data_IF_503528250565
#
_entry.id   IF_503528250565
#
_cell.length_a   1.000
_cell.length_b   1.000
_cell.length_c   1.000
_cell.angle_alpha   90.00
_cell.angle_beta   90.00
_cell.angle_gamma   90.00
#
_symmetry.space_group_name_H-M   'P 1'
#
loop_
_entity.id
_entity.type
_entity.pdbx_description
1 polymer ?
#
# COMPACT_ATOMS: atom_id res chain seq x y z
N UNK A 1 13.77 10.25 -23.34
CA UNK A 1 12.43 10.40 -22.68
C UNK A 1 12.83 12.29 -22.39
N UNK A 2 11.48 13.09 -22.55
CA UNK A 2 12.20 13.94 -22.26
C UNK A 2 12.08 14.31 -20.60
N UNK A 3 12.36 15.52 -20.43
CA UNK A 3 12.64 15.80 -18.56
C UNK A 3 11.71 16.29 -18.35
N UNK A 4 10.97 16.19 -16.96
CA UNK A 4 9.88 16.33 -16.12
C UNK A 4 9.66 18.06 -16.26
N UNK A 5 8.42 18.34 -16.91
CA UNK A 5 8.32 19.85 -17.33
C UNK A 5 8.49 20.90 -15.99
N UNK A 6 7.98 20.35 -14.77
CA UNK A 6 7.58 21.03 -13.30
C UNK A 6 9.74 21.48 -13.36
N UNK A 7 10.33 20.47 -13.73
CA UNK A 7 12.07 20.41 -13.55
C UNK A 7 12.48 21.77 -14.27
N UNK A 8 11.98 21.58 -15.58
CA UNK A 8 12.17 22.63 -16.23
C UNK A 8 11.90 23.89 -15.89
N UNK A 9 10.75 24.02 -15.07
CA UNK A 9 10.12 25.36 -14.85
C UNK A 9 10.97 25.40 -13.58
N UNK A 10 11.60 24.87 -12.75
CA UNK A 10 12.52 25.10 -11.84
C UNK A 10 13.58 25.12 -12.04
N UNK A 11 14.50 25.12 -13.66
CA UNK A 11 15.76 25.55 -14.22
C UNK A 11 15.47 26.72 -14.75
N UNK A 12 14.52 27.55 -14.20
CA UNK A 12 13.81 29.06 -15.17
C UNK A 12 13.66 28.48 -17.32
N UNK A 13 13.23 27.16 -17.50
CA UNK A 13 13.54 26.88 -18.47
C UNK A 13 11.79 26.96 -19.45
N UNK A 14 11.14 27.91 -19.36
CA UNK A 14 9.64 27.90 -19.51
C UNK A 14 9.57 27.42 -20.76
N UNK A 15 10.23 27.92 -21.84
CA UNK A 15 9.97 27.98 -23.29
C UNK A 15 10.44 26.18 -23.51
N UNK A 16 11.40 25.85 -22.44
CA UNK A 16 11.36 24.05 -23.35
C UNK A 16 10.54 22.89 -22.30
N UNK A 17 9.78 23.96 -21.58
CA UNK A 17 8.70 23.05 -20.34
C UNK A 17 7.51 23.29 -21.32
N UNK A 18 7.48 23.90 -22.01
CA UNK A 18 5.93 24.05 -22.44
C UNK A 18 6.11 23.64 -24.00
N UNK A 19 7.01 23.35 -24.61
CA UNK A 19 7.17 22.37 -25.80
C UNK A 19 6.90 21.06 -25.18
N UNK A 20 7.59 20.67 -23.72
CA UNK A 20 7.25 19.20 -23.48
C UNK A 20 5.91 19.03 -22.80
N UNK A 21 5.75 20.08 -22.42
CA UNK A 21 3.72 20.09 -22.31
C UNK A 21 2.96 19.64 -23.28
N UNK A 22 3.53 20.04 -24.67
CA UNK A 22 2.62 20.77 -25.83
C UNK A 22 2.76 18.78 -26.02
N UNK A 23 4.01 18.60 -25.86
CA UNK A 23 4.11 16.83 -26.34
C UNK A 23 3.76 15.99 -25.56
N UNK A 24 3.33 15.86 -24.56
CA UNK A 24 2.84 15.20 -23.29
C UNK A 24 1.18 15.70 -23.96
N UNK A 25 0.63 16.58 -23.82
CA UNK A 25 -0.48 16.66 -23.74
C UNK A 25 -1.49 16.78 -25.04
N UNK A 26 -0.66 16.78 -26.10
CA UNK A 26 -1.01 16.78 -27.85
C UNK A 26 -1.12 18.26 -28.00
N UNK A 27 -1.66 19.20 -26.82
CA UNK A 27 -2.66 20.26 -27.22
C UNK A 27 -1.81 21.71 -27.23
N UNK A 28 -1.96 22.77 -27.74
CA UNK A 28 -1.64 23.52 -27.57
C UNK A 28 -1.54 24.66 -26.41
N UNK A 29 -2.87 24.60 -25.63
CA UNK A 29 -3.79 25.34 -24.34
C UNK A 29 -3.47 24.87 -23.16
N UNK A 30 -1.86 24.62 -23.11
CA UNK A 30 -1.03 24.15 -21.95
C UNK A 30 -0.45 25.68 -20.86
N UNK A 31 -0.80 26.70 -21.17
CA UNK A 31 -0.81 28.02 -20.71
C UNK A 31 -0.82 28.48 -19.56
N UNK A 32 -2.09 27.78 -18.74
CA UNK A 32 -2.59 27.96 -17.71
C UNK A 32 -2.15 26.36 -16.85
N UNK A 33 -1.48 25.65 -17.21
CA UNK A 33 -0.92 24.07 -16.55
C UNK A 33 0.63 24.80 -16.33
N UNK A 34 0.96 25.68 -16.81
CA UNK A 34 2.34 25.94 -16.28
C UNK A 34 2.18 26.86 -16.12
N UNK A 35 1.22 28.19 -16.26
CA UNK A 35 1.28 29.06 -15.12
C UNK A 35 0.72 28.49 -13.35
N UNK A 36 -0.02 27.83 -13.67
CA UNK A 36 -0.10 26.85 -12.15
C UNK A 36 1.28 26.24 -11.82
N UNK A 37 1.92 25.67 -12.63
CA UNK A 37 3.18 25.03 -12.22
C UNK A 37 4.23 25.98 -11.90
N UNK A 38 4.03 27.09 -12.38
CA UNK A 38 5.07 28.37 -12.11
C UNK A 38 4.30 28.67 -10.88
N UNK A 39 3.74 29.27 -10.80
CA UNK A 39 2.71 29.69 -9.05
C UNK A 39 2.93 28.88 -7.91
N UNK A 40 2.95 27.49 -8.16
CA UNK A 40 3.72 26.44 -7.23
C UNK A 40 4.92 26.53 -7.01
N UNK A 41 5.34 26.50 -7.88
CA UNK A 41 7.12 26.99 -7.83
C UNK A 41 7.42 28.03 -7.12
N UNK A 42 7.27 29.09 -7.46
CA UNK A 42 7.07 30.46 -6.63
C UNK A 42 6.57 30.13 -5.10
N UNK A 43 5.68 29.74 -4.66
CA UNK A 43 4.94 29.59 -3.39
C UNK A 43 6.14 29.06 -2.54
N UNK A 44 6.53 28.08 -3.28
CA UNK A 44 7.39 26.84 -2.63
C UNK A 44 8.78 27.08 -2.58
N UNK A 45 9.19 28.00 -3.48
CA UNK A 45 10.66 29.00 -3.49
C UNK A 45 10.58 29.79 -2.13
N UNK A 46 9.72 31.07 -2.12
CA UNK A 46 9.11 31.52 -1.03
C UNK A 46 9.14 31.07 0.31
N UNK A 47 8.64 29.39 0.74
CA UNK A 47 8.77 28.80 1.56
C UNK A 47 9.66 28.52 2.15
N UNK A 48 10.92 27.85 1.44
CA UNK A 48 11.96 27.41 1.41
C UNK A 48 12.61 29.03 1.82
N UNK A 49 12.71 29.86 1.27
CA UNK A 49 13.61 31.12 1.53
C UNK A 49 13.20 31.44 3.32
N UNK A 50 11.88 31.00 3.91
CA UNK A 50 11.44 32.05 4.68
C UNK A 50 12.03 30.72 5.70
N UNK A 51 11.95 29.69 5.56
CA UNK A 51 12.81 28.11 6.36
C UNK A 51 14.31 28.36 6.34
N UNK A 52 15.08 29.35 5.72
CA UNK A 52 16.04 29.34 5.96
C UNK A 52 16.76 27.70 5.47
N UNK A 53 18.18 27.65 6.17
CA UNK A 53 18.82 26.21 6.28
C UNK A 53 18.09 25.61 7.52
N UNK A 54 16.64 25.47 7.55
CA UNK A 54 16.44 24.57 8.78
C UNK A 54 16.58 23.07 8.11
N UNK A 55 16.93 21.78 8.54
CA UNK A 55 16.72 20.37 8.16
C UNK A 55 15.19 20.30 7.78
N UNK A 56 15.43 19.44 6.48
CA UNK A 56 14.41 19.55 5.59
C UNK A 56 13.42 18.20 6.62
N UNK A 57 13.75 17.68 7.42
CA UNK A 57 13.23 16.20 8.21
C UNK A 57 12.55 17.36 9.55
N UNK A 58 12.68 18.25 9.79
CA UNK A 58 12.60 18.80 11.07
C UNK A 58 11.19 19.89 10.62
N UNK A 59 11.47 20.37 9.27
CA UNK A 59 10.26 21.23 8.94
C UNK A 59 9.18 20.40 8.44
N UNK A 60 9.38 19.22 8.08
CA UNK A 60 8.40 18.25 7.86
C UNK A 60 7.72 17.72 9.02
N UNK A 61 8.27 17.78 10.06
CA UNK A 61 7.80 17.34 11.64
C UNK A 61 7.05 18.44 12.22
N UNK A 62 7.45 19.39 12.22
CA UNK A 62 6.74 20.97 12.51
C UNK A 62 5.68 21.22 11.72
N UNK A 63 6.08 20.98 10.20
CA UNK A 63 4.44 21.68 9.68
C UNK A 63 3.46 20.59 9.97
N UNK A 64 2.29 20.93 10.49
CA UNK A 64 0.99 20.57 11.27
C UNK A 64 0.24 19.28 10.18
N UNK A 65 0.26 20.27 9.04
CA UNK A 65 -0.79 19.60 8.24
C UNK A 65 -0.30 18.28 7.19
N UNK A 66 1.32 18.44 7.25
CA UNK A 66 2.27 17.59 6.18
C UNK A 66 2.70 16.12 7.47
N UNK A 67 2.93 16.57 8.77
CA UNK A 67 3.17 15.73 10.09
C UNK A 67 1.81 14.62 9.90
N UNK A 68 0.55 15.23 9.44
CA UNK A 68 -0.67 14.06 9.98
C UNK A 68 -0.43 13.85 8.26
N UNK A 69 -0.44 13.96 7.27
CA UNK A 69 -0.57 13.37 6.16
C UNK A 69 0.62 12.11 6.08
N UNK A 70 1.91 12.60 6.50
CA UNK A 70 3.08 11.26 6.90
C UNK A 70 2.34 10.39 8.04
N UNK A 71 2.32 10.55 9.12
CA UNK A 71 1.50 9.65 10.21
C UNK A 71 0.28 8.74 9.48
N UNK A 72 -0.31 9.37 8.86
CA UNK A 72 -1.17 8.61 8.27
C UNK A 72 -0.71 7.61 7.39
N UNK A 73 0.08 7.98 6.36
CA UNK A 73 0.68 7.24 5.82
C UNK A 73 1.75 6.14 6.02
N UNK A 74 2.26 6.41 7.09
CA UNK A 74 3.46 5.74 7.78
C UNK A 74 2.16 4.84 8.61
N UNK A 75 1.60 5.09 9.06
CA UNK A 75 0.34 3.91 9.83
C UNK A 75 -0.05 3.30 9.01
N UNK A 76 -0.65 3.50 7.39
CA UNK A 76 -1.36 2.98 6.74
C UNK A 76 -0.44 1.94 5.90
N UNK A 77 1.05 2.14 5.80
CA UNK A 77 2.24 0.96 5.17
C UNK A 77 2.24 0.19 6.33
N UNK A 78 2.75 0.57 7.81
CA UNK A 78 2.96 0.00 8.63
C UNK A 78 1.85 -0.93 8.66
N UNK A 79 0.89 -0.69 8.75
CA UNK A 79 -0.80 -1.44 9.50
C UNK A 79 -0.65 -2.82 7.78
N UNK A 80 -0.31 -2.09 6.75
CA UNK A 80 -0.20 -3.40 5.99
C UNK A 80 0.45 -3.79 5.82
N UNK A 81 1.65 -4.46 6.26
CA UNK A 81 3.12 -4.60 5.91
C UNK A 81 2.62 -6.24 7.45
N UNK A 82 2.21 -4.90 8.79
CA UNK A 82 2.25 -5.99 9.61
C UNK A 82 0.90 -6.99 9.71
N UNK A 83 -0.07 -6.93 8.93
CA UNK A 83 -1.47 -7.52 8.48
C UNK A 83 -0.92 -9.08 8.10
N UNK A 84 0.54 -8.64 7.71
CA UNK A 84 0.98 -9.81 7.61
C UNK A 84 1.28 -10.43 5.59
N UNK A 85 0.38 -9.74 5.04
CA UNK A 85 0.13 -9.61 3.77
C UNK A 85 0.86 -10.56 3.15
N UNK A 86 2.37 -10.62 3.20
CA UNK A 86 3.55 -10.94 2.55
C UNK A 86 3.61 -11.83 3.30
N UNK A 87 3.72 -12.10 4.38
CA UNK A 87 3.51 -13.44 5.33
C UNK A 87 3.03 -14.82 4.87
N UNK A 88 1.35 -14.48 4.44
CA UNK A 88 0.09 -15.01 4.22
C UNK A 88 0.68 -15.29 2.94
N UNK A 89 0.95 -14.89 2.10
CA UNK A 89 1.35 -15.08 0.64
C UNK A 89 2.60 -16.31 0.55
N UNK A 90 3.81 -16.20 1.22
CA UNK A 90 5.18 -17.16 1.51
C UNK A 90 4.42 -18.51 2.23
N UNK A 91 3.62 -18.09 3.17
CA UNK A 91 3.80 -19.38 3.71
C UNK A 91 2.39 -20.63 3.32
N UNK A 92 1.53 -19.48 2.95
CA UNK A 92 0.24 -20.01 2.21
C UNK A 92 0.01 -21.90 1.88
N UNK A 93 1.23 -22.05 0.96
CA UNK A 93 1.30 -23.13 0.78
C UNK A 93 1.94 -24.57 1.90
N UNK A 94 2.31 -23.61 2.89
CA UNK A 94 2.67 -24.62 3.82
C UNK A 94 1.41 -24.96 4.80
N UNK A 95 0.43 -24.05 4.55
CA UNK A 95 -0.48 -24.23 5.36
C UNK A 95 -1.50 -24.81 4.95
N UNK A 96 -1.98 -25.08 3.65
CA UNK A 96 -2.57 -25.66 3.02
C UNK A 96 -2.21 -27.15 2.29
N UNK A 97 -0.45 -27.21 2.96
CA UNK A 97 -0.06 -28.86 2.99
C UNK A 97 -0.63 -29.17 4.24
N UNK A 98 -0.72 -28.41 5.51
CA UNK A 98 -1.11 -28.82 6.35
C UNK A 98 -2.33 -29.66 6.33
N UNK A 99 -3.08 -28.99 5.36
CA UNK A 99 -4.82 -29.56 5.68
C UNK A 99 -4.60 -31.12 4.67
N UNK A 100 -3.47 -31.51 4.81
CA UNK A 100 -3.33 -32.97 3.86
C UNK A 100 -3.48 -33.00 2.12
N UNK A 101 -3.48 -31.83 1.79
CA UNK A 101 -3.20 -32.23 -0.09
C UNK A 101 -2.00 -31.74 -0.57
N UNK A 102 -1.56 -33.30 -0.19
CA UNK A 102 0.32 -33.86 0.20
C UNK A 102 0.86 -33.85 -1.85
N UNK A 103 0.84 -32.51 -2.48
CA UNK A 103 1.21 -32.34 -3.67
C UNK A 103 1.94 -31.43 -4.07
N UNK A 104 2.94 -31.58 -4.19
CA UNK A 104 4.48 -30.19 -4.57
C UNK A 104 3.89 -29.33 -5.64
N UNK A 105 3.03 -29.99 -6.79
CA UNK A 105 2.15 -29.56 -7.52
C UNK A 105 1.54 -28.53 -7.19
N UNK A 106 0.61 -28.55 -6.58
CA UNK A 106 -0.60 -27.84 -6.09
C UNK A 106 0.46 -26.53 -5.10
N UNK A 107 1.31 -27.15 -4.37
CA UNK A 107 1.46 -26.23 -3.68
C UNK A 107 2.22 -24.39 -5.26
N UNK A 108 2.80 -24.98 -5.83
CA UNK A 108 3.03 -24.02 -7.02
C UNK A 108 1.68 -23.81 -7.74
N UNK A 109 0.82 -24.61 -7.83
CA UNK A 109 -0.18 -23.58 -8.44
C UNK A 109 -0.99 -22.56 -7.65
N UNK A 110 -1.04 -23.11 -6.35
CA UNK A 110 -1.70 -22.32 -5.54
C UNK A 110 -0.66 -20.38 -5.44
N UNK A 111 0.34 -21.04 -5.40
CA UNK A 111 1.19 -19.82 -5.47
C UNK A 111 1.13 -19.15 -6.56
N UNK A 112 1.11 -19.91 -7.55
CA UNK A 112 0.52 -18.84 -9.15
C UNK A 112 -0.60 -18.44 -9.03
N UNK A 113 -1.41 -18.99 -8.46
CA UNK A 113 -3.39 -18.28 -8.50
C UNK A 113 -3.16 -17.25 -7.51
N UNK A 114 -2.21 -16.93 -6.55
CA UNK A 114 -2.26 -15.76 -5.46
C UNK A 114 -1.84 -14.20 -6.38
N UNK A 115 -1.11 -14.85 -7.10
CA UNK A 115 -0.22 -13.98 -7.55
C UNK A 115 -1.10 -13.25 -8.44
N UNK A 116 -1.04 -14.47 -9.51
CA UNK A 116 -2.26 -13.89 -10.43
C UNK A 116 -3.48 -13.00 -9.82
N UNK A 117 -4.30 -13.56 -9.11
CA UNK A 117 -5.09 -12.78 -8.44
C UNK A 117 -4.68 -11.23 -7.80
N UNK A 118 -3.32 -11.09 -7.29
CA UNK A 118 -3.15 -9.96 -7.05
C UNK A 118 -2.58 -9.57 -7.98
N UNK A 119 -2.29 -9.38 -9.76
CA UNK A 119 -1.99 -8.77 -10.56
C UNK A 119 -3.23 -8.53 -11.42
N UNK A 120 -4.36 -9.28 -11.17
CA UNK A 120 -5.81 -8.96 -11.45
C UNK A 120 -6.31 -7.71 -10.52
N UNK A 121 -6.15 -7.92 -9.27
CA UNK A 121 -6.42 -7.22 -8.45
C UNK A 121 -5.81 -5.54 -8.48
N UNK A 122 -4.95 -5.53 -8.52
CA UNK A 122 -3.84 -4.68 -8.90
C UNK A 122 -4.10 -3.73 -9.95
N UNK A 123 -4.86 -4.42 -11.30
CA UNK A 123 -4.80 -3.98 -12.82
C UNK A 123 -6.43 -3.15 -12.93
N UNK A 124 -7.32 -3.73 -11.86
CA UNK A 124 -8.82 -3.55 -11.65
C UNK A 124 -8.72 -2.41 -10.55
N UNK A 125 -7.66 -1.90 -9.47
CA UNK A 125 -7.31 -1.31 -8.29
C UNK A 125 -7.04 -0.01 -9.43
N UNK A 126 -5.93 0.12 -10.48
CA UNK A 126 -5.68 0.85 -10.87
C UNK A 126 -6.77 2.21 -12.08
N UNK A 127 -7.46 0.93 -12.41
CA UNK A 127 -8.42 1.28 -13.12
C UNK A 127 -9.54 2.31 -12.90
N UNK A 128 -9.93 1.42 -11.41
CA UNK A 128 -10.75 1.89 -10.27
C UNK A 128 -10.46 3.59 -9.77
N UNK A 129 -8.63 3.23 -9.48
CA UNK A 129 -8.78 4.66 -9.05
C UNK A 129 -8.79 5.54 -10.10
N UNK A 130 -8.87 5.68 -11.48
CA UNK A 130 -8.82 6.32 -12.38
C UNK A 130 -10.15 7.21 -12.40
N UNK A 131 -11.02 5.70 -12.44
CA UNK A 131 -12.75 6.38 -12.40
C UNK A 131 -13.39 6.99 -10.92
N UNK A 132 -12.86 6.76 -9.89
CA UNK A 132 -13.54 6.65 -8.77
C UNK A 132 -13.03 8.14 -7.84
N UNK A 133 -11.85 8.80 -8.88
CA UNK A 133 -11.21 10.02 -8.51
C UNK A 133 -10.28 9.48 -7.47
N UNK A 134 -8.69 10.18 -6.94
CA UNK A 134 -7.94 10.02 -5.87
C UNK A 134 -8.30 9.95 -4.44
N UNK A 135 -9.53 11.09 -4.04
CA UNK A 135 -9.92 11.53 -2.91
C UNK A 135 -11.03 10.30 -2.23
N UNK A 136 -11.78 9.50 -2.91
CA UNK A 136 -12.60 9.08 -3.12
C UNK A 136 -12.00 7.78 -2.38
N UNK A 137 -11.69 7.48 -3.55
CA UNK A 137 -10.27 6.21 -3.34
C UNK A 137 -9.38 5.88 -1.56
N UNK A 138 -9.43 6.53 -1.62
CA UNK A 138 -8.68 6.94 -0.07
C UNK A 138 -9.90 6.82 1.12
N UNK A 139 -10.79 7.49 0.92
CA UNK A 139 -11.85 7.41 1.98
C UNK A 139 -11.94 5.84 1.67
N UNK A 140 -12.77 5.50 0.89
CA UNK A 140 -13.29 3.76 0.54
C UNK A 140 -12.77 2.60 0.93
N UNK A 141 -10.91 3.28 0.42
CA UNK A 141 -10.18 1.74 0.66
C UNK A 141 -10.20 1.97 2.55
N UNK A 142 -10.03 3.12 3.31
CA UNK A 142 -10.14 3.27 4.76
C UNK A 142 -11.04 2.81 5.58
N UNK A 143 -12.74 2.56 4.90
CA UNK A 143 -13.51 2.26 4.92
C UNK A 143 -13.45 0.61 5.00
N UNK A 144 -12.82 0.58 3.58
CA UNK A 144 -12.83 -1.00 3.24
C UNK A 144 -11.23 -1.72 4.61
N UNK A 145 -10.66 -1.14 4.74
CA UNK A 145 -9.51 -1.77 6.01
C UNK A 145 -10.50 -2.01 7.28
N UNK A 146 -11.27 -0.90 7.97
CA UNK A 146 -11.99 -0.73 8.63
C UNK A 146 -13.04 -1.59 8.74
N UNK A 147 -13.72 -2.44 7.99
CA UNK A 147 -14.18 -3.05 7.57
C UNK A 147 -13.84 -4.64 7.48
N UNK A 148 -12.60 -5.08 6.74
CA UNK A 148 -12.44 -5.82 6.70
C UNK A 148 -11.55 -6.42 7.71
N UNK A 149 -11.42 -5.65 9.33
CA UNK A 149 -10.80 -5.57 10.18
C UNK A 149 -11.53 -6.37 11.20
N UNK A 150 -12.69 -5.67 10.84
CA UNK A 150 -14.09 -5.83 11.87
C UNK A 150 -14.31 -7.21 11.64
N UNK A 151 -14.60 -7.79 10.78
CA UNK A 151 -15.05 -9.52 9.97
C UNK A 151 -13.93 -10.46 10.79
N UNK A 152 -12.63 -9.58 10.57
CA UNK A 152 -11.56 -11.15 10.71
C UNK A 152 -11.92 -10.67 12.79
N UNK A 153 -11.46 -9.42 13.25
CA UNK A 153 -12.06 -9.59 14.42
C UNK A 153 -13.23 -9.94 15.18
N UNK A 154 -14.33 -9.86 14.56
CA UNK A 154 -15.82 -11.00 14.83
C UNK A 154 -15.47 -12.10 14.30
N UNK A 155 -14.73 -12.79 13.48
CA UNK A 155 -14.95 -13.99 13.62
C UNK A 155 -13.70 -14.86 14.09
N UNK A 156 -12.41 -14.29 14.37
CA UNK A 156 -12.03 -14.65 16.12
C UNK A 156 -12.36 -14.31 17.24
N UNK A 157 -13.18 -13.83 17.38
CA UNK A 157 -14.13 -13.56 18.84
C UNK A 157 -15.27 -14.63 18.55
N UNK A 158 -15.85 -14.80 17.26
CA UNK A 158 -16.16 -16.28 17.12
C UNK A 158 -15.98 -17.42 17.27
N UNK A 159 -14.67 -17.75 17.04
CA UNK A 159 -13.79 -18.80 17.46
C UNK A 159 -14.16 -18.84 18.89
N UNK A 160 -13.22 -18.53 19.08
CA UNK A 160 -12.93 -17.69 20.77
C UNK A 160 -14.19 -18.32 21.73
N UNK A 161 -14.87 -18.01 21.30
CA UNK A 161 -16.35 -18.72 21.99
C UNK A 161 -16.64 -19.78 21.69
N UNK A 162 -16.52 -20.40 20.39
CA UNK A 162 -17.01 -21.88 20.17
C UNK A 162 -16.11 -22.75 20.30
N UNK A 163 -14.62 -22.06 20.43
CA UNK A 163 -13.53 -23.28 21.04
C UNK A 163 -13.76 -24.17 22.07
N UNK A 164 -13.91 -25.50 22.01
CA UNK A 164 -14.22 -26.49 23.08
C UNK A 164 -12.68 -26.08 23.59
N UNK A 165 -12.81 -26.20 25.42
CA UNK A 165 -11.57 -26.05 26.03
C UNK A 165 -10.89 -27.78 25.60
N UNK A 166 -9.41 -27.17 25.20
CA UNK A 166 -8.78 -28.16 25.06
C UNK A 166 -8.41 -28.82 26.66
N UNK A 167 -8.95 -29.95 27.00
CA UNK A 167 -8.83 -30.28 27.66
C UNK A 167 -7.05 -31.41 27.64
N UNK A 168 -5.78 -30.49 28.00
CA UNK A 168 -4.51 -31.15 28.27
C UNK A 168 -4.34 -32.36 28.96
N UNK A 169 -5.36 -33.08 29.37
CA UNK A 169 -5.33 -34.30 30.04
C UNK A 169 -6.11 -35.78 29.93
N UNK A 170 -5.60 -36.12 28.36
CA UNK A 170 -6.17 -37.03 27.82
C UNK A 170 -5.12 -37.24 27.14
N UNK A 171 -3.61 -37.42 27.15
CA UNK A 171 -2.36 -37.80 26.57
C UNK A 171 -0.95 -37.69 27.29
N UNK A 172 -1.38 -37.77 28.68
CA UNK A 172 0.35 -37.89 29.35
C UNK A 172 -0.27 -39.87 29.79
N UNK A 173 -1.06 -40.24 29.81
CA UNK A 173 -1.76 -41.82 30.18
C UNK A 173 -1.34 -43.04 29.61
N UNK A 174 -0.88 -43.14 28.07
CA UNK A 174 -0.49 -44.10 27.49
C UNK A 174 1.06 -44.03 26.51
N UNK A 175 1.90 -44.55 27.42
CA UNK A 175 3.39 -45.33 27.22
C UNK A 175 2.71 -45.62 25.93
N UNK A 176 3.46 -45.34 24.81
CA UNK A 176 4.05 -46.41 24.08
C UNK A 176 5.13 -45.90 23.51
N UNK A 177 6.60 -46.21 23.90
CA UNK A 177 7.80 -46.21 23.77
C UNK A 177 8.07 -47.10 22.67
N UNK A 178 7.99 -47.20 21.13
CA UNK A 178 8.52 -47.77 20.39
C UNK A 178 7.89 -48.00 18.66
N UNK A 179 8.40 -47.46 17.82
CA UNK A 179 8.80 -47.53 16.51
C UNK A 179 9.77 -46.73 15.69
N UNK A 180 10.48 -45.89 16.01
CA UNK A 180 11.28 -45.55 14.98
C UNK A 180 12.92 -46.48 15.23
N UNK A 181 13.29 -47.47 14.69
CA UNK A 181 14.30 -48.02 14.58
C UNK A 181 14.94 -47.71 12.94
#
# INVERSE_FOLDING_TARGET
MPESPRWLVQKSQLKEAEKVLIKIRNTNAVDEEIYEIKSNWEEMKRSYEMAGNENVYLRIIKTPSVRRALLIGCAMHFFSQFSGANTVIYYSGIIIKMTGVGDVSAAIWNSALINCINLVFSIVGVWLVDVLGRRTLAIVGLFGLAFSSSCIATTFLFAYLYSPSVNTTANIQNNSCSAYT
#
